data_IF_349621115304
#
_entry.id   IF_349621115304
#
_cell.length_a   1.000
_cell.length_b   1.000
_cell.length_c   1.000
_cell.angle_alpha   90.00
_cell.angle_beta   90.00
_cell.angle_gamma   90.00
#
_symmetry.space_group_name_H-M   'P 1'
#
loop_
_entity.id
_entity.type
_entity.pdbx_description
1 polymer ?
#
# COMPACT_ATOMS: atom_id res chain seq x y z
N UNK A 1 -5.23 -12.73 30.46
CA UNK A 1 -5.72 -13.12 29.59
C UNK A 1 -7.15 -13.23 29.75
N UNK A 2 -8.61 -12.57 29.90
CA UNK A 2 -9.15 -12.57 29.70
C UNK A 2 -10.36 -13.66 28.28
N UNK A 3 -10.80 -14.80 28.98
CA UNK A 3 -11.52 -15.71 27.98
C UNK A 3 -12.78 -15.31 27.93
N UNK A 4 -13.45 -14.66 26.48
CA UNK A 4 -14.31 -14.42 26.49
C UNK A 4 -15.13 -15.92 26.42
N UNK A 5 -15.97 -15.66 27.03
CA UNK A 5 -17.18 -16.83 27.05
C UNK A 5 -18.18 -16.36 26.74
N UNK A 6 -19.07 -17.02 25.91
CA UNK A 6 -20.59 -16.48 25.57
C UNK A 6 -21.27 -17.57 25.87
N UNK A 7 -22.22 -17.07 26.74
CA UNK A 7 -23.41 -17.87 27.54
C UNK A 7 -23.92 -17.84 26.54
N UNK A 8 -25.14 -18.80 26.61
CA UNK A 8 -26.60 -19.24 26.22
C UNK A 8 -27.16 -19.77 27.51
N UNK A 9 -28.78 -19.97 27.04
CA UNK A 9 -29.67 -20.26 28.08
C UNK A 9 -30.80 -21.27 27.30
N UNK A 10 -30.94 -21.91 28.07
CA UNK A 10 -32.07 -22.75 27.08
C UNK A 10 -33.09 -23.02 28.65
N UNK A 11 -34.78 -23.03 28.26
CA UNK A 11 -35.80 -23.27 29.57
C UNK A 11 -36.79 -24.27 28.91
N UNK A 12 -37.35 -25.50 28.95
CA UNK A 12 -38.01 -26.29 28.75
C UNK A 12 -39.40 -26.25 29.34
N UNK A 13 -40.55 -26.20 28.00
CA UNK A 13 -42.06 -25.82 28.84
C UNK A 13 -42.66 -27.29 28.61
N UNK A 14 -43.10 -27.68 29.86
CA UNK A 14 -44.22 -28.60 29.63
C UNK A 14 -45.78 -28.25 29.55
N UNK A 15 -46.02 -29.18 28.98
CA UNK A 15 -47.67 -29.25 28.49
C UNK A 15 -48.59 -29.88 29.01
N UNK A 16 -49.58 -29.56 30.15
CA UNK A 16 -50.56 -31.07 30.28
C UNK A 16 -51.88 -30.44 30.29
N UNK A 17 -52.80 -31.14 29.76
CA UNK A 17 -54.67 -30.16 29.54
C UNK A 17 -53.99 -28.98 29.35
N UNK A 18 -55.10 -28.08 30.19
CA UNK A 18 -54.73 -26.47 29.89
C UNK A 18 -53.75 -25.66 30.69
N UNK A 19 -52.73 -26.39 31.24
CA UNK A 19 -51.55 -26.01 32.30
C UNK A 19 -50.26 -26.09 31.33
N UNK A 20 -49.36 -25.28 31.70
CA UNK A 20 -48.29 -24.84 31.40
C UNK A 20 -47.26 -25.17 32.56
N UNK A 21 -45.96 -25.65 32.51
CA UNK A 21 -45.16 -25.72 33.46
C UNK A 21 -43.30 -25.72 32.90
N UNK A 22 -43.17 -24.68 33.28
CA UNK A 22 -41.59 -24.15 32.63
C UNK A 22 -40.45 -24.56 34.00
N UNK A 23 -39.67 -25.25 33.05
CA UNK A 23 -38.72 -25.38 33.99
C UNK A 23 -37.90 -24.37 34.05
N UNK A 24 -36.63 -24.77 35.45
CA UNK A 24 -35.58 -23.81 35.54
C UNK A 24 -34.78 -23.21 34.04
N UNK A 25 -33.97 -21.80 34.17
CA UNK A 25 -33.32 -21.67 33.32
C UNK A 25 -31.96 -22.44 33.53
N UNK A 26 -31.42 -23.23 32.74
CA UNK A 26 -30.05 -23.67 32.14
C UNK A 26 -28.74 -22.82 31.48
N UNK A 27 -28.06 -22.65 31.95
CA UNK A 27 -26.77 -21.53 31.31
C UNK A 27 -25.86 -22.27 31.06
N UNK A 28 -25.70 -22.89 29.93
CA UNK A 28 -23.94 -22.92 29.37
C UNK A 28 -23.53 -21.93 28.81
N UNK A 29 -21.99 -22.18 28.71
CA UNK A 29 -20.85 -21.34 28.38
C UNK A 29 -20.38 -22.17 27.54
N UNK A 30 -20.01 -21.21 26.36
CA UNK A 30 -19.07 -21.58 25.13
C UNK A 30 -17.67 -21.01 25.01
N UNK A 31 -16.72 -21.85 25.66
CA UNK A 31 -15.55 -21.51 25.61
C UNK A 31 -14.79 -21.41 23.69
N UNK A 32 -14.48 -20.07 23.24
CA UNK A 32 -13.64 -19.88 22.24
C UNK A 32 -12.33 -19.84 22.64
N UNK A 33 -11.71 -20.94 21.51
CA UNK A 33 -10.06 -21.76 21.65
C UNK A 33 -9.59 -20.89 20.86
N UNK A 34 -10.42 -20.67 19.40
CA UNK A 34 -9.94 -20.26 17.99
C UNK A 34 -9.34 -18.61 18.21
N UNK A 35 -8.32 -18.01 17.91
CA UNK A 35 -8.16 -16.70 17.43
C UNK A 35 -7.46 -16.62 16.52
N UNK A 36 -7.43 -15.39 15.74
CA UNK A 36 -7.28 -15.08 14.48
C UNK A 36 -6.38 -13.76 14.58
N UNK A 37 -5.51 -13.76 14.13
CA UNK A 37 -4.99 -12.59 13.42
C UNK A 37 -3.87 -12.23 11.80
N UNK A 38 -4.29 -11.40 11.35
CA UNK A 38 -4.07 -10.71 9.92
C UNK A 38 -2.85 -9.35 9.78
N UNK A 39 -1.80 -9.68 9.54
CA UNK A 39 -0.80 -8.32 8.94
C UNK A 39 -0.58 -8.36 7.73
N UNK A 40 0.24 -6.90 7.35
CA UNK A 40 0.37 -6.97 6.24
C UNK A 40 2.48 -7.22 6.57
N UNK A 41 3.30 -7.59 5.40
CA UNK A 41 4.92 -7.31 5.58
C UNK A 41 4.79 -6.11 5.66
N UNK A 42 4.65 -5.21 4.88
CA UNK A 42 4.52 -3.80 4.64
C UNK A 42 3.66 -3.02 5.21
N UNK A 43 3.80 -1.77 5.72
CA UNK A 43 3.15 -1.33 6.17
C UNK A 43 2.65 0.10 5.22
N UNK A 44 3.21 0.40 4.42
CA UNK A 44 3.19 1.54 3.12
C UNK A 44 2.74 1.10 1.99
N UNK A 45 2.03 1.42 0.94
CA UNK A 45 2.10 1.15 -0.26
C UNK A 45 2.11 2.44 -1.61
N UNK A 46 2.88 2.03 -2.35
CA UNK A 46 2.91 2.65 -3.79
C UNK A 46 1.80 1.88 -4.82
N UNK A 47 1.40 2.42 -6.03
CA UNK A 47 0.67 1.85 -7.06
C UNK A 47 1.68 0.54 -7.75
N UNK A 48 1.19 -0.25 -8.18
CA UNK A 48 1.56 -1.30 -8.71
C UNK A 48 2.55 -2.17 -7.68
N UNK A 49 2.67 -1.86 -6.09
CA UNK A 49 3.53 -2.44 -4.77
C UNK A 49 2.41 -3.70 -4.43
N UNK A 50 3.77 -4.82 -4.83
CA UNK A 50 2.88 -5.94 -4.13
C UNK A 50 3.14 -6.23 -2.86
N UNK A 51 2.11 -6.53 -2.12
CA UNK A 51 1.79 -6.25 -0.83
C UNK A 51 1.39 -7.90 0.10
N UNK A 52 2.44 -8.83 0.97
CA UNK A 52 2.38 -10.02 1.34
C UNK A 52 1.41 -9.85 2.39
N UNK A 53 -0.09 -10.84 2.37
CA UNK A 53 -0.38 -10.70 3.73
C UNK A 53 -0.16 -12.04 4.36
N UNK A 54 -0.41 -12.13 6.11
CA UNK A 54 -0.32 -13.51 6.79
C UNK A 54 -1.28 -12.75 7.22
N UNK A 55 -2.11 -14.78 7.58
CA UNK A 55 -3.10 -14.52 8.21
C UNK A 55 -2.47 -16.04 9.26
N UNK A 56 -2.69 -15.61 10.49
CA UNK A 56 -2.58 -16.91 11.81
C UNK A 56 -3.46 -17.09 12.39
N UNK A 57 -4.24 -18.35 12.46
CA UNK A 57 -5.01 -18.90 13.33
C UNK A 57 -4.68 -19.92 14.12
N UNK A 58 -4.78 -19.66 15.55
CA UNK A 58 -4.19 -20.37 16.56
C UNK A 58 -5.35 -20.91 17.22
N UNK A 59 -5.15 -22.69 17.31
CA UNK A 59 -6.05 -23.22 18.24
C UNK A 59 -5.96 -23.77 19.65
N UNK A 60 -5.91 -23.13 20.85
CA UNK A 60 -5.88 -23.34 22.03
C UNK A 60 -6.45 -24.54 22.92
N UNK A 61 -7.53 -25.09 22.04
CA UNK A 61 -8.44 -26.24 22.42
C UNK A 61 -7.33 -27.23 21.93
N UNK A 62 -8.19 -28.79 22.39
CA UNK A 62 -7.81 -29.96 22.52
C UNK A 62 -8.60 -30.78 21.40
N UNK A 63 -9.44 -30.37 20.44
CA UNK A 63 -10.00 -30.71 19.37
C UNK A 63 -9.67 -29.92 18.27
N UNK A 64 -9.16 -30.72 17.07
CA UNK A 64 -8.80 -29.72 15.47
C UNK A 64 -9.88 -29.76 15.01
N UNK A 65 -9.87 -28.10 14.02
CA UNK A 65 -10.88 -27.53 13.62
C UNK A 65 -10.25 -28.07 11.77
N UNK A 66 -11.46 -28.63 11.06
CA UNK A 66 -11.65 -28.71 9.83
C UNK A 66 -12.55 -28.21 8.97
N UNK A 67 -11.68 -27.81 8.03
CA UNK A 67 -12.90 -27.73 6.65
C UNK A 67 -13.30 -25.98 7.29
N UNK A 68 -11.74 -25.55 7.93
CA UNK A 68 -11.95 -23.85 7.68
C UNK A 68 -12.13 -23.04 6.66
N UNK A 69 -12.59 -22.09 6.34
CA UNK A 69 -12.06 -21.25 4.53
C UNK A 69 -11.91 -19.58 4.96
N UNK A 70 -10.91 -18.94 4.67
CA UNK A 70 -10.63 -17.76 4.99
C UNK A 70 -10.88 -17.06 4.06
N UNK A 71 -12.23 -16.41 3.92
CA UNK A 71 -12.86 -15.28 3.02
C UNK A 71 -12.19 -13.86 3.39
N UNK A 72 -11.44 -12.83 1.97
CA UNK A 72 -10.72 -11.57 2.45
C UNK A 72 -11.05 -11.10 1.40
N UNK A 73 -11.49 -9.85 1.46
CA UNK A 73 -12.16 -8.96 0.57
C UNK A 73 -11.01 -8.02 -0.23
N UNK A 74 -10.27 -8.47 -0.20
CA UNK A 74 -8.96 -7.66 -0.30
C UNK A 74 -9.15 -6.28 -0.47
N UNK A 75 -9.47 -5.42 0.39
CA UNK A 75 -9.46 -4.14 0.54
C UNK A 75 -10.72 -3.33 0.47
N UNK A 76 -12.02 -4.21 -0.22
CA UNK A 76 -13.07 -3.67 -1.03
C UNK A 76 -13.51 -2.52 -0.08
N UNK A 77 -14.00 -1.79 -1.33
CA UNK A 77 -14.38 -0.49 -0.42
C UNK A 77 -15.47 0.05 -1.11
N UNK A 78 -17.01 0.87 -0.71
CA UNK A 78 -17.58 1.63 -1.14
C UNK A 78 -17.54 2.78 -2.17
N UNK A 79 -17.81 2.64 -3.28
CA UNK A 79 -17.15 3.81 -4.46
C UNK A 79 -19.08 4.32 -4.87
N UNK A 80 -19.95 5.39 -3.89
CA UNK A 80 -20.95 5.52 -5.02
C UNK A 80 -21.84 4.67 -4.58
N UNK A 81 -22.66 3.98 -5.70
CA UNK A 81 -23.22 2.86 -5.83
C UNK A 81 -22.50 1.26 -6.11
N UNK A 82 -20.69 1.32 -6.90
CA UNK A 82 -20.34 0.12 -6.90
C UNK A 82 -19.69 -0.14 -5.36
N UNK A 83 -18.75 -0.88 -5.71
CA UNK A 83 -17.63 -1.68 -4.57
C UNK A 83 -16.59 -1.92 -5.69
N UNK A 84 -15.25 -1.16 -5.28
CA UNK A 84 -13.98 -0.85 -5.78
C UNK A 84 -13.33 -1.72 -4.51
N UNK A 85 -12.39 -2.86 -5.36
CA UNK A 85 -11.10 -3.38 -4.85
C UNK A 85 -9.75 -3.20 -5.49
N UNK A 86 -9.07 -2.53 -4.34
CA UNK A 86 -7.92 -1.67 -4.66
C UNK A 86 -6.65 -2.74 -4.34
N UNK A 87 -6.80 -3.98 -3.74
CA UNK A 87 -5.68 -5.24 -4.65
C UNK A 87 -6.36 -6.23 -5.08
N UNK A 88 -5.68 -5.90 -5.78
CA UNK A 88 -5.99 -7.84 -7.10
C UNK A 88 -4.99 -8.74 -6.26
N UNK A 89 -5.63 -10.26 -6.28
CA UNK A 89 -4.77 -11.43 -5.95
C UNK A 89 -3.98 -12.01 -6.77
N UNK A 90 -2.47 -12.45 -6.33
CA UNK A 90 -1.64 -12.78 -7.71
C UNK A 90 -1.83 -13.96 -7.46
N UNK A 91 -2.13 -14.57 -8.62
CA UNK A 91 -2.31 -15.93 -8.33
C UNK A 91 -0.67 -17.00 -8.17
N UNK A 92 -1.59 -17.86 -7.18
CA UNK A 92 -0.62 -19.19 -6.92
C UNK A 92 0.38 -18.98 -6.04
N UNK A 93 0.25 -17.66 -4.92
CA UNK A 93 0.99 -16.92 -3.93
C UNK A 93 0.47 -17.61 -3.41
N UNK A 94 -0.39 -18.42 -2.41
CA UNK A 94 -0.72 -18.71 -1.04
C UNK A 94 0.26 -19.64 -0.76
N UNK A 95 0.83 -19.78 0.26
CA UNK A 95 1.58 -20.51 1.43
C UNK A 95 0.69 -20.63 1.97
N UNK A 96 0.06 -22.35 2.66
CA UNK A 96 -0.15 -23.01 3.76
C UNK A 96 1.06 -23.55 4.84
N UNK A 97 0.80 -23.28 5.79
CA UNK A 97 1.45 -23.63 7.30
C UNK A 97 1.02 -24.48 8.11
N UNK A 98 1.31 -25.25 8.53
CA UNK A 98 0.63 -26.23 9.46
C UNK A 98 1.78 -26.53 10.51
N UNK A 99 1.71 -25.25 11.90
CA UNK A 99 3.00 -25.69 12.78
C UNK A 99 4.13 -25.25 12.30
N UNK A 100 4.37 -24.55 11.29
CA UNK A 100 5.56 -24.00 10.61
C UNK A 100 5.84 -24.72 9.42
N UNK A 101 5.07 -26.35 9.22
CA UNK A 101 5.57 -26.47 8.33
C UNK A 101 5.02 -26.51 6.76
N UNK A 102 5.73 -26.45 5.80
CA UNK A 102 4.75 -26.15 4.40
C UNK A 102 3.82 -26.90 4.03
N UNK A 103 2.24 -26.80 3.51
CA UNK A 103 1.58 -27.98 2.89
C UNK A 103 1.36 -27.90 1.52
N UNK A 104 1.14 -28.15 1.12
CA UNK A 104 0.28 -28.45 -0.33
C UNK A 104 -0.86 -27.05 -0.15
N UNK A 105 -0.81 -26.73 -1.27
CA UNK A 105 -1.30 -25.55 -1.73
C UNK A 105 -3.05 -25.80 -1.40
N UNK A 106 -3.99 -25.30 -0.68
CA UNK A 106 -5.47 -25.25 -0.32
C UNK A 106 -6.02 -24.66 -1.71
N UNK A 107 -7.49 -25.17 -1.82
CA UNK A 107 -8.62 -24.78 -2.68
C UNK A 107 -8.33 -23.35 -2.35
N UNK A 108 -8.30 -22.55 -3.56
CA UNK A 108 -8.25 -21.03 -3.62
C UNK A 108 -8.76 -20.84 -4.67
N UNK A 109 -9.92 -19.89 -4.44
CA UNK A 109 -10.78 -18.97 -5.85
C UNK A 109 -10.95 -17.68 -5.61
N UNK A 110 -10.23 -17.00 -6.34
CA UNK A 110 -10.26 -15.49 -6.48
C UNK A 110 -11.31 -14.10 -6.24
N UNK A 111 -12.24 -15.01 -7.16
CA UNK A 111 -13.61 -13.86 -7.42
C UNK A 111 -14.91 -14.72 -6.71
N UNK A 112 -15.82 -13.68 -6.42
CA UNK A 112 -15.67 -11.97 -6.17
C UNK A 112 -14.92 -11.51 -4.96
N UNK A 113 -14.59 -12.44 -4.14
CA UNK A 113 -13.26 -12.07 -3.30
C UNK A 113 -12.32 -13.37 -2.88
N UNK A 114 -11.38 -13.19 -2.24
CA UNK A 114 -10.37 -14.06 -1.78
C UNK A 114 -10.84 -15.29 -1.20
N UNK A 115 -11.13 -16.66 -1.48
CA UNK A 115 -11.54 -17.49 -0.63
C UNK A 115 -10.60 -18.90 -0.77
N UNK A 116 -10.13 -18.80 0.55
CA UNK A 116 -8.84 -20.27 0.73
C UNK A 116 -9.55 -21.37 1.75
N UNK A 117 -9.85 -22.07 0.93
CA UNK A 117 -10.67 -23.19 1.58
C UNK A 117 -9.56 -24.69 1.88
N UNK A 118 -10.81 -25.74 2.98
CA UNK A 118 -9.91 -26.75 3.55
C UNK A 118 -8.84 -26.33 4.61
N UNK A 119 -8.90 -25.55 5.01
CA UNK A 119 -7.73 -25.76 6.02
C UNK A 119 -8.33 -26.59 7.59
N UNK A 120 -6.94 -27.02 8.09
CA UNK A 120 -7.39 -27.62 9.26
C UNK A 120 -6.63 -27.13 10.33
N UNK A 121 -6.83 -26.73 11.86
CA UNK A 121 -6.10 -26.32 12.36
C UNK A 121 -6.02 -27.14 13.72
N UNK A 122 -5.07 -27.85 13.66
CA UNK A 122 -4.36 -28.75 15.39
C UNK A 122 -5.02 -28.63 16.47
N UNK A 123 -5.13 -29.42 17.27
CA UNK A 123 -5.40 -29.14 18.85
C UNK A 123 -4.24 -28.55 19.52
N UNK A 124 -4.53 -27.66 20.16
CA UNK A 124 -3.12 -27.31 20.34
C UNK A 124 -2.05 -26.57 19.76
N UNK A 125 -2.21 -26.16 18.56
CA UNK A 125 -1.86 -25.95 17.38
C UNK A 125 -1.85 -24.60 16.35
N UNK A 126 -1.75 -24.26 15.65
CA UNK A 126 -1.56 -23.04 14.71
C UNK A 126 -1.52 -23.31 13.23
N UNK A 127 -1.93 -22.57 12.17
CA UNK A 127 -2.04 -22.65 10.60
C UNK A 127 -1.35 -20.76 10.74
N UNK A 128 -0.80 -20.57 9.53
CA UNK A 128 -0.39 -20.01 8.62
C UNK A 128 -0.50 -20.01 7.47
N UNK A 129 -1.37 -18.89 7.00
CA UNK A 129 -1.48 -18.52 5.71
C UNK A 129 -1.03 -17.83 4.80
N UNK A 130 -0.29 -17.42 3.73
CA UNK A 130 0.56 -16.27 3.52
C UNK A 130 -0.14 -16.05 2.09
N UNK A 131 -0.32 -15.35 1.91
CA UNK A 131 -0.52 -14.70 0.08
C UNK A 131 0.00 -13.25 -0.50
N UNK A 132 -0.13 -13.51 -1.34
CA UNK A 132 0.30 -11.55 -2.15
C UNK A 132 -0.83 -11.66 -3.23
N UNK A 133 -0.59 -9.78 -3.23
CA UNK A 133 -1.88 -9.10 -3.69
C UNK A 133 -0.97 -7.72 -4.46
N UNK A 134 -1.48 -7.54 -5.55
CA UNK A 134 -0.64 -6.01 -6.14
C UNK A 134 -1.98 -4.86 -5.72
N UNK A 135 -1.31 -3.47 -5.38
CA UNK A 135 -1.98 -2.58 -5.31
C UNK A 135 -2.40 -2.09 -6.60
N UNK A 136 -3.96 -1.95 -6.96
CA UNK A 136 -4.32 -1.63 -8.62
C UNK A 136 -4.77 -0.02 -8.59
N UNK A 137 -5.26 0.60 -9.99
CA UNK A 137 -5.50 1.94 -9.88
C UNK A 137 -6.59 2.30 -9.05
N UNK A 138 -7.54 1.40 -7.79
CA UNK A 138 -8.60 1.87 -7.16
C UNK A 138 -8.06 1.78 -5.95
N UNK A 139 -7.06 1.69 -5.66
CA UNK A 139 -5.83 2.06 -4.03
C UNK A 139 -5.94 3.65 -3.90
N UNK A 140 -6.90 4.15 -2.98
CA UNK A 140 -6.54 5.69 -2.32
C UNK A 140 -5.14 6.16 -1.87
N UNK A 141 -4.72 7.07 -3.00
CA UNK A 141 -3.56 7.32 -3.53
C UNK A 141 -2.56 8.77 -2.47
N UNK A 142 -3.59 9.33 -2.10
CA UNK A 142 -3.31 11.07 -1.51
C UNK A 142 -2.65 10.22 -0.29
N UNK A 143 -2.35 11.72 0.58
CA UNK A 143 -0.89 11.30 1.39
C UNK A 143 -1.86 10.95 2.69
N UNK A 144 -3.32 10.30 2.86
CA UNK A 144 -4.32 10.20 3.68
C UNK A 144 -4.45 8.66 3.33
N UNK A 145 -4.66 8.01 1.90
CA UNK A 145 -4.85 7.42 2.00
C UNK A 145 -4.31 5.73 2.71
N UNK A 146 -5.65 5.06 2.25
CA UNK A 146 -5.21 4.14 2.94
C UNK A 146 -6.27 2.93 2.75
N UNK A 147 -5.61 1.66 2.63
CA UNK A 147 -6.18 0.00 2.39
C UNK A 147 -6.66 -0.88 3.44
N UNK A 148 -7.91 -0.96 4.31
CA UNK A 148 -8.17 -1.66 5.17
C UNK A 148 -9.06 -2.87 4.64
N UNK A 149 -7.73 -4.09 4.78
CA UNK A 149 -8.26 -5.30 4.08
C UNK A 149 -8.12 -6.10 5.48
N UNK A 150 -9.55 -6.86 5.44
CA UNK A 150 -10.47 -7.59 5.94
C UNK A 150 -10.67 -9.51 5.91
N UNK A 151 -10.33 -10.06 6.54
CA UNK A 151 -10.65 -11.60 6.55
C UNK A 151 -11.60 -12.03 7.46
N UNK A 152 -12.29 -12.91 7.26
CA UNK A 152 -13.13 -13.98 7.81
C UNK A 152 -12.98 -15.26 7.73
N UNK A 153 -12.72 -15.39 9.05
CA UNK A 153 -12.40 -16.96 9.34
C UNK A 153 -14.03 -17.81 9.92
N UNK A 154 -13.94 -18.32 8.89
CA UNK A 154 -15.37 -19.34 9.21
C UNK A 154 -15.34 -21.21 8.86
N UNK A 155 -16.31 -21.69 8.74
CA UNK A 155 -16.52 -22.94 8.48
C UNK A 155 -16.29 -23.74 9.83
N UNK A 156 -15.90 -25.17 9.61
CA UNK A 156 -15.78 -25.78 10.85
C UNK A 156 -16.18 -26.00 12.54
N UNK A 157 -17.60 -25.22 11.73
CA UNK A 157 -18.52 -25.23 13.36
C UNK A 157 -18.25 -24.16 14.61
N UNK A 158 -17.58 -22.82 13.89
CA UNK A 158 -17.08 -21.93 15.10
C UNK A 158 -18.27 -20.46 14.40
N UNK A 159 -18.11 -19.78 15.59
CA UNK A 159 -18.31 -18.70 15.28
C UNK A 159 -17.35 -17.57 14.22
N UNK A 160 -17.72 -16.77 13.13
CA UNK A 160 -16.72 -16.31 12.54
C UNK A 160 -15.89 -15.22 12.99
N UNK A 161 -14.36 -15.20 12.72
CA UNK A 161 -13.57 -14.92 13.58
C UNK A 161 -13.05 -13.14 12.03
N UNK A 162 -13.64 -12.70 12.21
CA UNK A 162 -12.99 -10.94 11.90
C UNK A 162 -11.68 -10.48 12.09
N UNK A 163 -10.70 -10.59 11.43
CA UNK A 163 -9.69 -10.00 11.44
C UNK A 163 -8.92 -8.49 10.37
N UNK A 164 -8.19 -7.95 10.41
CA UNK A 164 -8.00 -6.38 9.23
C UNK A 164 -6.99 -5.54 9.66
N UNK A 165 -6.34 -6.09 8.80
CA UNK A 165 -5.26 -4.70 8.56
C UNK A 165 -5.21 -3.79 8.10
N UNK A 166 -4.58 -3.03 8.16
CA UNK A 166 -4.85 -1.00 7.30
C UNK A 166 -3.06 -1.06 7.02
N UNK A 167 -2.88 -0.88 5.74
CA UNK A 167 -1.88 -0.34 5.22
C UNK A 167 -1.76 1.43 4.56
N UNK A 168 -1.18 2.14 4.64
CA UNK A 168 -1.28 3.76 3.92
C UNK A 168 -0.23 3.89 3.28
N UNK A 169 -0.88 5.13 2.10
CA UNK A 169 0.23 5.53 1.49
C UNK A 169 1.58 5.82 1.65
N UNK A 170 2.29 5.36 0.64
CA UNK A 170 4.04 5.68 1.16
C UNK A 170 4.03 7.06 0.83
N UNK A 171 4.76 8.12 1.80
CA UNK A 171 4.86 9.14 1.89
C UNK A 171 6.57 9.57 1.46
N UNK A 172 6.96 9.32 0.40
CA UNK A 172 8.31 9.44 -0.10
C UNK A 172 8.10 9.84 -1.00
N UNK A 173 9.20 11.23 -1.76
CA UNK A 173 9.09 12.05 -3.02
C UNK A 173 10.02 10.82 -4.18
N UNK A 174 9.41 10.89 -5.35
CA UNK A 174 9.92 9.90 -6.40
C UNK A 174 10.21 11.18 -7.45
N UNK A 175 11.10 11.24 -7.54
CA UNK A 175 12.02 11.98 -8.79
C UNK A 175 12.15 11.37 -10.24
N UNK A 176 12.14 11.88 -10.98
CA UNK A 176 12.57 12.03 -12.48
C UNK A 176 13.42 13.51 -13.13
N UNK A 177 14.00 13.21 -14.02
CA UNK A 177 14.40 14.16 -14.63
C UNK A 177 14.60 14.24 -16.09
N UNK A 178 14.65 15.59 -17.20
CA UNK A 178 14.32 15.23 -17.95
C UNK A 178 15.32 16.64 -19.03
N UNK A 179 15.95 16.90 -19.73
CA UNK A 179 16.81 17.53 -20.20
C UNK A 179 15.96 17.82 -21.72
N UNK A 180 16.64 19.22 -22.12
CA UNK A 180 15.95 19.92 -23.12
C UNK A 180 17.33 21.12 -23.20
N UNK A 181 17.77 21.71 -24.77
CA UNK A 181 18.49 22.28 -25.22
C UNK A 181 18.14 23.64 -26.37
N UNK A 182 18.38 24.13 -26.23
CA UNK A 182 17.40 25.00 -27.57
C UNK A 182 18.75 26.67 -27.41
N UNK A 183 18.40 26.90 -29.15
CA UNK A 183 18.46 26.34 -30.41
C UNK A 183 19.17 25.07 -30.38
N UNK A 184 18.71 24.67 -31.80
CA UNK A 184 19.21 23.81 -32.05
C UNK A 184 18.84 24.05 -33.95
N UNK A 185 20.26 24.09 -34.86
CA UNK A 185 21.09 24.32 -34.64
C UNK A 185 21.63 25.73 -33.68
N UNK A 186 23.04 25.66 -32.98
CA UNK A 186 23.58 26.85 -32.62
C UNK A 186 24.41 27.68 -33.01
N UNK A 187 24.75 28.86 -33.25
CA UNK A 187 26.24 29.58 -33.89
C UNK A 187 27.26 29.33 -33.24
N UNK A 188 28.41 29.67 -33.77
CA UNK A 188 29.41 29.93 -32.43
C UNK A 188 29.25 31.52 -32.11
N UNK A 189 29.64 31.28 -30.85
CA UNK A 189 29.26 32.48 -29.81
C UNK A 189 27.81 32.84 -29.62
N UNK A 190 27.08 31.40 -30.16
CA UNK A 190 25.45 31.58 -29.69
C UNK A 190 25.41 31.54 -28.40
N UNK A 191 23.82 31.91 -27.60
CA UNK A 191 23.55 31.04 -26.06
C UNK A 191 22.70 30.11 -26.73
N UNK A 192 22.88 29.03 -25.71
CA UNK A 192 21.83 27.76 -25.36
C UNK A 192 21.54 28.08 -23.79
N UNK A 193 20.55 27.57 -24.24
CA UNK A 193 19.63 27.41 -23.09
C UNK A 193 19.38 25.93 -22.66
N UNK A 194 19.64 25.24 -21.41
CA UNK A 194 19.20 24.00 -21.26
C UNK A 194 18.08 24.05 -20.08
N UNK A 195 17.71 23.29 -20.36
CA UNK A 195 16.25 23.48 -19.59
C UNK A 195 15.67 21.85 -18.87
N UNK A 196 15.90 21.64 -17.27
CA UNK A 196 15.68 20.93 -16.75
C UNK A 196 14.91 20.44 -16.27
N UNK A 197 13.63 19.68 -16.55
CA UNK A 197 12.48 19.59 -15.94
C UNK A 197 12.15 18.14 -15.11
N UNK A 198 12.19 18.63 -13.87
CA UNK A 198 12.20 17.74 -12.65
C UNK A 198 10.88 17.63 -11.93
N UNK A 199 10.29 16.18 -12.25
CA UNK A 199 8.98 15.52 -11.87
C UNK A 199 8.92 15.30 -10.64
N UNK A 200 7.80 15.19 -9.73
CA UNK A 200 7.67 14.13 -8.39
C UNK A 200 6.39 13.57 -8.91
N UNK A 201 6.39 11.82 -8.89
CA UNK A 201 5.46 11.23 -8.48
C UNK A 201 4.62 10.67 -7.76
N UNK A 202 5.72 11.10 -6.25
CA UNK A 202 6.07 10.98 -4.95
C UNK A 202 4.63 11.65 -4.75
N UNK A 203 3.94 11.01 -3.12
CA UNK A 203 3.13 11.59 -2.61
C UNK A 203 3.46 12.58 -1.28
N UNK A 204 4.81 12.69 -1.07
CA UNK A 204 5.53 13.76 -0.17
C UNK A 204 6.45 14.63 -1.37
N UNK A 205 6.62 15.70 -0.98
CA UNK A 205 7.49 16.58 -1.84
C UNK A 205 8.93 16.58 -1.44
N UNK A 206 9.50 16.46 -2.60
CA UNK A 206 11.56 16.53 -2.36
C UNK A 206 11.76 18.02 -1.63
N UNK A 207 11.97 18.31 -0.62
CA UNK A 207 12.08 19.65 0.49
C UNK A 207 13.69 19.24 0.61
N UNK A 208 14.27 20.51 1.36
CA UNK A 208 15.74 20.62 1.73
C UNK A 208 16.09 19.77 2.12
N UNK A 209 15.19 18.49 2.87
CA UNK A 209 16.07 17.34 3.72
C UNK A 209 16.48 16.03 2.65
N UNK A 210 15.12 16.08 1.36
CA UNK A 210 15.87 15.40 0.51
C UNK A 210 17.16 15.48 -0.18
N UNK A 211 17.84 16.06 0.12
CA UNK A 211 19.42 16.76 -0.48
C UNK A 211 19.32 16.55 -1.97
N UNK A 212 18.62 16.25 -3.05
CA UNK A 212 18.25 16.19 -4.29
C UNK A 212 19.82 17.07 -4.98
N UNK A 213 20.35 16.60 -5.74
CA UNK A 213 21.42 16.85 -6.77
C UNK A 213 21.17 17.02 -8.28
N UNK A 214 21.56 18.00 -8.77
CA UNK A 214 21.70 17.59 -10.43
C UNK A 214 23.52 17.74 -10.59
N UNK A 215 23.84 16.85 -11.11
CA UNK A 215 25.01 16.94 -11.71
C UNK A 215 25.09 17.43 -13.14
N UNK A 216 25.83 17.78 -14.03
CA UNK A 216 25.89 17.70 -15.27
C UNK A 216 27.39 18.05 -16.01
N UNK A 217 27.51 17.80 -17.09
CA UNK A 217 28.58 18.12 -18.06
C UNK A 217 28.60 19.07 -19.06
N UNK A 218 28.76 20.32 -18.91
CA UNK A 218 28.36 20.57 -20.75
C UNK A 218 29.32 21.03 -21.11
N UNK A 219 28.88 20.06 -22.77
CA UNK A 219 29.84 20.32 -24.01
C UNK A 219 28.78 20.56 -25.11
N UNK A 220 29.70 21.70 -25.71
CA UNK A 220 30.47 22.62 -25.45
C UNK A 220 30.74 23.33 -23.86
N UNK A 221 31.75 24.01 -23.91
CA UNK A 221 32.07 24.35 -22.45
C UNK A 221 31.03 26.06 -22.48
N UNK A 222 30.18 26.27 -21.39
CA UNK A 222 29.42 27.66 -21.77
C UNK A 222 30.53 28.43 -20.97
N UNK A 223 30.14 29.66 -20.96
CA UNK A 223 30.94 31.20 -20.44
C UNK A 223 29.33 31.86 -19.99
N UNK A 224 29.89 32.93 -19.10
CA UNK A 224 28.51 34.07 -18.37
C UNK A 224 27.42 32.92 -18.33
N UNK A 225 27.19 32.55 -17.38
CA UNK A 225 26.34 30.95 -17.01
C UNK A 225 24.90 32.50 -16.33
N UNK A 226 23.63 31.69 -16.59
CA UNK A 226 22.65 32.64 -15.89
C UNK A 226 21.70 31.61 -15.55
N UNK A 227 21.85 31.15 -14.43
CA UNK A 227 20.60 29.78 -13.91
C UNK A 227 19.55 30.63 -13.23
N UNK A 228 18.51 30.04 -13.14
CA UNK A 228 17.26 30.12 -12.62
C UNK A 228 16.48 28.87 -12.24
N UNK A 229 15.68 28.71 -11.02
CA UNK A 229 15.16 27.63 -10.34
C UNK A 229 13.76 28.04 -10.03
N UNK A 230 12.85 27.97 -10.82
CA UNK A 230 10.78 28.07 -11.01
C UNK A 230 11.16 29.89 -11.51
N UNK A 231 12.20 29.95 -12.26
CA UNK A 231 12.05 31.18 -12.88
C UNK A 231 12.67 32.26 -11.76
N UNK A 232 13.39 31.78 -10.45
CA UNK A 232 14.03 32.71 -9.64
C UNK A 232 15.71 32.94 -10.20
N UNK A 233 16.38 33.96 -10.42
CA UNK A 233 17.77 33.45 -10.74
C UNK A 233 18.23 33.24 -9.44
N UNK A 234 19.13 32.16 -9.67
CA UNK A 234 20.31 31.50 -8.73
C UNK A 234 21.61 32.08 -8.75
N UNK A 235 22.51 32.03 -7.77
CA UNK A 235 23.71 32.53 -7.83
C UNK A 235 24.58 31.45 -7.46
N UNK A 236 25.54 31.40 -7.92
CA UNK A 236 27.28 31.14 -8.20
C UNK A 236 27.15 30.61 -6.63
N UNK A 237 27.83 29.83 -6.60
CA UNK A 237 28.54 29.11 -4.46
C UNK A 237 27.37 29.08 -3.78
N UNK A 238 26.60 29.92 -4.16
CA UNK A 238 25.32 29.59 -3.08
C UNK A 238 24.31 28.57 -3.54
N UNK A 239 23.36 28.51 -4.75
CA UNK A 239 22.66 27.66 -5.52
C UNK A 239 23.30 26.36 -6.22
N UNK A 240 24.69 26.72 -6.94
CA UNK A 240 25.01 26.15 -7.63
C UNK A 240 27.10 26.70 -7.39
N UNK A 241 27.60 25.63 -8.62
CA UNK A 241 29.08 25.65 -8.78
C UNK A 241 29.35 25.73 -10.33
N UNK A 242 29.64 25.94 -10.85
CA UNK A 242 30.36 25.70 -12.18
C UNK A 242 31.89 25.52 -12.44
N UNK A 243 32.30 24.63 -13.16
CA UNK A 243 33.94 24.58 -13.36
C UNK A 243 34.12 24.87 -14.81
N UNK A 244 34.60 26.26 -15.22
CA UNK A 244 34.75 26.91 -16.85
C UNK A 244 35.75 25.95 -17.40
N UNK A 245 36.22 25.62 -16.73
CA UNK A 245 37.41 24.79 -17.54
C UNK A 245 37.18 23.04 -17.71
N UNK A 246 36.31 22.30 -16.89
CA UNK A 246 35.57 21.05 -17.14
C UNK A 246 34.60 20.88 -17.58
N UNK A 247 33.84 22.06 -17.78
CA UNK A 247 32.00 22.11 -17.84
C UNK A 247 31.05 21.64 -16.76
N UNK A 248 31.85 20.84 -15.59
CA UNK A 248 30.66 20.76 -14.46
C UNK A 248 29.91 21.18 -13.88
N UNK A 249 28.65 21.35 -13.67
CA UNK A 249 27.60 22.23 -13.33
C UNK A 249 27.20 21.19 -11.88
N UNK A 250 27.01 21.58 -10.77
CA UNK A 250 26.47 20.86 -9.64
C UNK A 250 25.82 21.47 -8.56
N UNK A 251 24.42 21.17 -8.82
CA UNK A 251 23.48 22.06 -7.69
C UNK A 251 23.72 21.62 -6.26
N UNK A 252 23.60 22.78 -5.28
CA UNK A 252 24.20 22.44 -3.73
C UNK A 252 22.66 22.05 -3.03
N UNK A 253 23.43 20.75 -2.79
CA UNK A 253 22.56 19.49 -2.05
C UNK A 253 21.14 20.88 -1.25
N UNK A 254 20.00 20.49 -1.16
CA UNK A 254 18.62 20.86 -0.23
C UNK A 254 18.78 22.30 -1.22
N UNK A 255 18.99 22.64 -2.11
CA UNK A 255 18.57 23.42 -2.80
C UNK A 255 17.21 23.54 -4.68
N UNK A 256 17.40 21.95 -4.61
CA UNK A 256 16.26 21.44 -5.61
C UNK A 256 15.25 21.18 -4.60
N UNK A 257 13.97 21.73 -4.90
CA UNK A 257 12.80 21.37 -4.67
C UNK A 257 11.62 21.41 -5.47
N UNK A 258 10.74 20.02 -4.58
CA UNK A 258 9.91 19.60 -6.33
C UNK A 258 8.76 19.26 -5.12
N UNK A 259 7.05 19.96 -5.51
CA UNK A 259 6.17 19.73 -5.03
C UNK A 259 5.63 18.13 -4.88
N UNK A 260 5.16 17.86 -4.24
CA UNK A 260 4.78 16.77 -3.77
C UNK A 260 2.99 15.90 -5.21
N UNK A 261 3.53 15.30 -6.13
CA UNK A 261 2.19 14.81 -6.88
C UNK A 261 0.02 14.79 -5.89
N UNK A 262 0.02 15.80 -7.28
CA UNK A 262 -1.56 15.75 -6.31
C UNK A 262 -2.26 14.54 -6.99
N UNK A 263 -3.41 13.98 -6.37
CA UNK A 263 -4.26 12.92 -6.63
C UNK A 263 -5.48 12.79 -6.97
N UNK A 264 -6.15 12.50 -7.49
CA UNK A 264 -7.95 12.25 -7.69
C UNK A 264 -8.04 11.43 -8.43
N UNK A 265 -9.28 11.05 -7.84
CA UNK A 265 -10.07 9.90 -8.08
C UNK A 265 -11.23 10.32 -9.12
N UNK A 266 -11.21 9.77 -10.15
CA UNK A 266 -12.41 10.25 -11.26
C UNK A 266 -13.32 9.58 -10.73
N UNK A 267 -14.64 10.26 -10.81
CA UNK A 267 -15.69 10.35 -9.97
C UNK A 267 -16.75 9.25 -10.53
N UNK A 268 -16.64 8.99 -12.10
CA UNK A 268 -17.15 7.77 -13.00
C UNK A 268 -16.73 6.54 -13.21
N UNK A 269 -15.51 6.73 -12.44
CA UNK A 269 -14.80 5.03 -12.51
C UNK A 269 -14.21 4.77 -11.30
N UNK A 270 -13.68 5.70 -10.59
CA UNK A 270 -12.76 5.56 -9.08
C UNK A 270 -11.58 5.15 -9.06
N UNK A 271 -10.94 5.20 -10.57
CA UNK A 271 -9.96 5.26 -10.18
C UNK A 271 -9.14 6.52 -10.57
N UNK A 272 -7.70 6.59 -9.45
CA UNK A 272 -7.32 7.26 -9.19
C UNK A 272 -6.18 7.85 -9.97
N UNK A 273 -5.59 8.53 -10.00
CA UNK A 273 -4.57 9.20 -11.17
C UNK A 273 -3.51 10.22 -10.17
N UNK A 274 -2.72 10.04 -10.38
CA UNK A 274 -1.76 11.25 -10.28
C UNK A 274 -1.15 11.99 -11.65
N UNK A 275 -1.41 13.20 -10.81
CA UNK A 275 -0.55 14.57 -11.44
C UNK A 275 0.74 15.19 -10.76
N UNK A 276 2.36 14.98 -11.47
CA UNK A 276 3.42 15.08 -10.97
C UNK A 276 3.42 16.27 -10.21
N UNK A 277 4.22 16.80 -9.29
CA UNK A 277 5.05 18.05 -9.24
C UNK A 277 5.95 18.05 -9.92
N UNK A 278 6.32 19.52 -10.18
CA UNK A 278 6.86 20.17 -11.38
C UNK A 278 7.88 20.83 -10.94
N UNK A 279 8.92 21.03 -10.80
CA UNK A 279 9.79 22.42 -10.65
C UNK A 279 11.18 22.26 -12.25
N UNK A 280 11.21 23.85 -12.63
CA UNK A 280 12.15 23.78 -13.91
C UNK A 280 13.53 23.77 -13.37
N UNK A 281 14.55 23.85 -13.42
CA UNK A 281 15.74 24.31 -13.44
C UNK A 281 16.91 24.53 -14.80
N UNK A 282 16.74 26.21 -15.35
CA UNK A 282 17.08 26.52 -16.34
C UNK A 282 18.68 27.25 -16.41
N UNK A 283 19.47 27.42 -17.26
CA UNK A 283 20.85 27.01 -17.66
C UNK A 283 20.99 27.76 -18.50
N UNK A 284 21.47 28.95 -18.91
CA UNK A 284 21.63 29.49 -19.97
C UNK A 284 23.36 30.26 -20.01
N UNK A 285 23.84 29.77 -21.04
CA UNK A 285 25.58 30.93 -21.60
C UNK A 285 25.44 30.69 -23.03
N UNK A 286 27.06 31.39 -23.08
CA UNK A 286 27.59 31.43 -24.58
C UNK A 286 28.54 30.30 -24.59
N UNK A 287 28.57 29.84 -25.91
CA UNK A 287 29.47 28.99 -26.38
C UNK A 287 30.63 29.87 -27.29
#
# INVERSE_FOLDING_TARGET
>A
REQFMAQFTNQAQLRYGNSIANSNIAVGELLEVLSASKTAVRKTYGQNDTVTYIITIVNSGTTAFNGLTVTDNLGAYTFGTETLTPLTYMADSVKYYVNGVLQSTPVVVAEPSLAISGLTVPAGGNITVAYETEVNAFAPMDAAGTITNTAVVSGGGITPITVTETIGTESTPILTITKSVSPVPVTENGTLTYTFLIQNAGSAPADIGTDAVIVDTFNPLLSNLAVSFNGTAWAETTNYTYDETTGVFTTIAGQITVPAATYTQNPATGVWTADPGVSTLVVKGTI
#
